data_IF_942388781988
#
_entry.id   IF_942388781988
#
_cell.length_a   1.000
_cell.length_b   1.000
_cell.length_c   1.000
_cell.angle_alpha   90.00
_cell.angle_beta   90.00
_cell.angle_gamma   90.00
#
_symmetry.space_group_name_H-M   'P 1'
#
loop_
_entity.id
_entity.type
_entity.pdbx_description
1 polymer ?
#
# COMPACT_ATOMS: atom_id res chain seq x y z
N UNK A 1 5.81 14.61 14.06
CA UNK A 1 4.94 13.67 13.65
C UNK A 1 3.36 14.56 14.24
N UNK A 2 3.42 15.59 14.54
CA UNK A 2 2.60 16.38 15.14
C UNK A 2 1.26 16.84 13.93
N UNK A 3 2.06 17.40 12.86
CA UNK A 3 1.74 17.62 11.76
C UNK A 3 1.53 16.38 10.82
N UNK A 4 2.16 15.69 10.98
CA UNK A 4 1.68 14.29 9.74
C UNK A 4 0.89 13.40 9.69
N UNK A 5 0.24 13.57 8.24
CA UNK A 5 -0.96 12.99 7.58
C UNK A 5 -1.16 11.48 7.60
N UNK A 6 -0.19 10.96 7.65
CA UNK A 6 -0.53 9.36 7.94
C UNK A 6 -0.47 8.81 9.67
N UNK A 7 -0.06 10.19 10.28
CA UNK A 7 -0.07 9.67 12.13
C UNK A 7 -1.04 9.13 12.73
N UNK A 8 -2.82 8.95 11.60
CA UNK A 8 -3.66 8.06 12.84
C UNK A 8 -3.22 6.29 12.06
N UNK A 9 -2.35 6.28 11.42
CA UNK A 9 -2.12 4.84 11.15
C UNK A 9 -0.26 4.77 11.63
N UNK A 10 0.89 5.55 11.49
CA UNK A 10 1.74 5.09 11.61
C UNK A 10 1.86 4.99 13.07
N UNK A 11 1.20 6.51 13.96
CA UNK A 11 1.13 6.29 15.44
C UNK A 11 2.54 6.37 16.24
N UNK A 12 3.89 7.39 15.17
CA UNK A 12 5.23 7.09 15.26
C UNK A 12 6.07 6.06 15.30
N UNK A 13 5.56 5.09 14.87
CA UNK A 13 6.07 3.90 14.69
C UNK A 13 6.27 3.26 16.16
N UNK A 14 7.51 2.02 15.69
CA UNK A 14 7.54 1.49 17.30
C UNK A 14 8.59 1.78 17.79
N UNK A 15 8.80 1.95 19.13
CA UNK A 15 9.24 3.02 20.34
C UNK A 15 10.21 2.53 19.96
N UNK A 16 10.70 1.19 19.72
CA UNK A 16 12.61 0.43 19.36
C UNK A 16 13.08 1.38 18.71
N UNK A 17 12.20 1.91 17.52
CA UNK A 17 13.02 2.35 16.45
C UNK A 17 13.37 3.95 16.60
N UNK A 18 12.65 4.58 17.63
CA UNK A 18 12.36 5.74 17.76
C UNK A 18 14.18 6.43 18.02
N UNK A 19 14.90 6.37 17.59
CA UNK A 19 16.34 7.07 17.96
C UNK A 19 17.16 7.84 17.14
N UNK A 20 16.28 8.44 16.30
CA UNK A 20 17.08 9.26 14.84
C UNK A 20 16.39 10.95 15.43
N UNK A 21 17.17 11.64 14.56
CA UNK A 21 16.61 13.47 14.62
C UNK A 21 15.62 13.75 13.62
N UNK A 22 14.75 14.62 13.99
CA UNK A 22 13.61 14.89 13.49
C UNK A 22 14.30 15.72 11.96
N UNK A 23 13.76 16.30 10.88
CA UNK A 23 14.16 17.64 10.40
C UNK A 23 14.54 18.34 10.99
N UNK A 24 13.24 18.44 12.06
CA UNK A 24 13.69 20.09 13.09
C UNK A 24 14.72 19.74 14.04
N UNK A 25 15.41 18.88 13.97
CA UNK A 25 16.06 18.34 15.38
C UNK A 25 15.97 17.92 16.56
N UNK A 26 14.44 17.43 16.78
CA UNK A 26 14.10 17.17 17.68
C UNK A 26 14.01 15.59 18.04
N UNK A 27 14.70 14.78 19.36
CA UNK A 27 15.26 13.79 19.43
C UNK A 27 14.19 12.79 19.41
N UNK A 28 14.57 11.63 19.30
CA UNK A 28 13.08 10.47 18.81
C UNK A 28 12.17 10.11 18.07
N UNK A 29 12.59 10.78 17.34
CA UNK A 29 12.50 10.51 15.74
C UNK A 29 12.66 8.55 15.06
N UNK A 30 11.32 8.69 14.73
CA UNK A 30 11.22 7.18 14.32
C UNK A 30 12.17 7.17 12.88
N UNK A 31 13.49 6.34 13.11
CA UNK A 31 14.27 6.39 11.60
C UNK A 31 13.67 5.75 10.80
N UNK A 32 12.59 5.19 10.53
CA UNK A 32 11.40 4.40 9.62
C UNK A 32 11.13 5.42 8.93
N UNK A 33 10.64 6.85 10.05
CA UNK A 33 9.32 7.42 9.54
C UNK A 33 8.81 8.04 7.65
N UNK A 34 10.28 8.12 6.78
CA UNK A 34 10.14 8.66 5.77
C UNK A 34 9.61 7.48 4.66
N UNK A 35 10.19 6.32 5.55
CA UNK A 35 9.67 4.46 4.68
C UNK A 35 7.93 4.24 5.09
N UNK A 36 7.73 4.76 6.48
CA UNK A 36 6.77 4.83 7.04
C UNK A 36 5.34 5.85 5.76
N UNK A 37 5.93 7.02 6.18
CA UNK A 37 4.95 8.00 5.45
C UNK A 37 4.81 7.51 4.07
N UNK A 38 5.80 7.18 3.80
CA UNK A 38 5.40 6.77 1.96
C UNK A 38 4.72 5.60 2.07
N UNK A 39 5.30 4.15 2.62
CA UNK A 39 4.14 3.51 2.92
C UNK A 39 2.24 3.40 2.87
N UNK A 40 2.22 4.58 4.17
CA UNK A 40 0.71 4.89 4.43
C UNK A 40 0.36 6.08 3.23
N UNK A 41 0.83 6.48 2.62
CA UNK A 41 1.05 7.89 1.93
C UNK A 41 0.03 6.77 0.62
N UNK A 42 0.52 5.70 0.04
CA UNK A 42 0.63 4.75 -1.37
C UNK A 42 -0.85 3.57 -0.48
N UNK A 43 -1.25 3.34 0.70
CA UNK A 43 -1.70 1.94 1.12
C UNK A 43 -3.48 2.77 1.37
N UNK A 44 -3.17 3.94 1.90
CA UNK A 44 -4.37 4.78 2.51
C UNK A 44 -5.47 4.78 1.37
N UNK A 45 -5.44 5.18 0.49
CA UNK A 45 -6.55 5.42 -0.22
C UNK A 45 -7.21 3.23 -0.44
N UNK A 46 -6.57 2.40 -0.71
CA UNK A 46 -7.07 1.16 -0.39
C UNK A 46 -7.23 0.57 1.14
N UNK A 47 -6.63 1.14 2.22
CA UNK A 47 -7.24 0.95 3.58
C UNK A 47 -8.72 1.41 3.60
N UNK A 48 -8.92 2.97 3.17
CA UNK A 48 -10.17 3.64 2.64
C UNK A 48 -11.26 2.61 2.66
N UNK A 49 -10.87 2.04 1.17
CA UNK A 49 -11.32 0.92 0.91
C UNK A 49 -12.16 -0.01 2.28
N UNK A 50 -11.36 -0.60 2.26
CA UNK A 50 -11.42 -2.13 3.36
C UNK A 50 -11.90 -1.26 4.00
N UNK A 51 -12.37 -0.09 5.18
CA UNK A 51 -12.92 0.40 5.88
C UNK A 51 -14.18 0.36 5.58
N UNK A 52 -14.59 0.74 4.10
CA UNK A 52 -15.80 1.15 3.63
C UNK A 52 -16.49 -0.24 3.16
N UNK A 53 -15.71 -1.37 3.53
CA UNK A 53 -16.72 -2.69 2.76
C UNK A 53 -16.91 -3.51 3.80
N UNK A 54 -15.88 -3.20 5.27
CA UNK A 54 -16.18 -3.59 6.41
C UNK A 54 -17.34 -3.13 7.66
N UNK A 55 -17.86 -1.26 6.63
CA UNK A 55 -19.52 -1.15 7.53
C UNK A 55 -20.29 -1.26 6.41
N UNK A 56 -20.08 -2.38 5.36
CA UNK A 56 -21.36 -2.98 4.46
C UNK A 56 -21.67 -4.33 4.99
N UNK A 57 -20.19 -4.88 6.20
CA UNK A 57 -20.67 -6.11 6.18
C UNK A 57 -19.88 -6.82 4.94
N UNK A 58 -19.20 -6.31 4.52
CA UNK A 58 -17.74 -7.24 3.38
C UNK A 58 -17.11 -7.27 3.60
N UNK A 59 -16.50 -8.53 2.82
CA UNK A 59 -15.12 -9.09 3.47
C UNK A 59 -14.18 -7.93 2.86
N UNK A 60 -13.06 -7.71 3.85
CA UNK A 60 -11.91 -6.69 3.57
C UNK A 60 -11.56 -7.03 2.11
N UNK A 61 -11.18 -8.84 2.02
CA UNK A 61 -10.11 -9.02 0.57
C UNK A 61 -11.09 -8.34 -0.63
N UNK A 62 -12.40 -8.33 -0.64
CA UNK A 62 -13.30 -7.81 -1.71
C UNK A 62 -12.36 -6.66 -2.66
N UNK A 63 -11.58 -5.83 -1.41
CA UNK A 63 -10.42 -4.96 -1.96
C UNK A 63 -9.57 -5.36 -3.03
N UNK A 64 -9.21 -6.10 -3.32
CA UNK A 64 -9.02 -6.76 -4.74
C UNK A 64 -9.25 -6.69 -5.85
N UNK A 65 -10.86 -6.53 -5.69
CA UNK A 65 -11.63 -6.47 -7.37
C UNK A 65 -11.38 -5.22 -7.45
N UNK A 66 -11.82 -4.28 -6.83
CA UNK A 66 -11.32 -2.69 -6.97
C UNK A 66 -9.68 -2.16 -7.14
N UNK A 67 -8.46 -2.98 -6.60
CA UNK A 67 -7.59 -2.41 -6.98
C UNK A 67 -7.49 -3.01 -8.24
N UNK A 68 -7.88 -4.67 -8.89
CA UNK A 68 -7.74 -4.67 -10.41
C UNK A 68 -8.67 -3.51 -11.30
N UNK A 69 -9.82 -3.01 -11.50
CA UNK A 69 -10.25 -2.22 -11.57
C UNK A 69 -9.44 -0.77 -11.93
N UNK A 70 -8.76 -0.24 -10.40
CA UNK A 70 -7.72 0.85 -10.73
C UNK A 70 -6.58 0.28 -11.73
N UNK A 71 -6.13 -1.09 -11.39
CA UNK A 71 -4.86 -0.94 -12.22
C UNK A 71 -5.54 -1.34 -13.95
N UNK A 72 -6.82 -2.11 -14.29
CA UNK A 72 -7.18 -1.51 -15.73
C UNK A 72 -7.57 -0.47 -15.98
N UNK A 73 -7.96 0.64 -15.32
CA UNK A 73 -7.91 1.78 -15.73
C UNK A 73 -6.99 2.56 -15.81
N UNK A 74 -5.63 2.07 -15.17
CA UNK A 74 -4.35 2.99 -15.91
C UNK A 74 -3.73 2.67 -16.95
N UNK A 75 -3.71 3.83 -17.85
CA UNK A 75 -3.21 3.39 -18.87
C UNK A 75 -1.47 2.76 -19.03
N UNK A 76 -1.16 2.37 -19.89
CA UNK A 76 0.20 1.44 -20.02
C UNK A 76 1.39 2.13 -19.87
N UNK A 77 1.05 3.12 -20.50
CA UNK A 77 2.06 4.62 -20.68
C UNK A 77 2.26 5.07 -19.20
N UNK A 78 0.99 5.13 -18.13
CA UNK A 78 1.14 6.36 -17.29
C UNK A 78 2.08 5.62 -16.64
N UNK A 79 3.09 6.56 -15.11
CA UNK A 79 3.99 6.76 -14.38
C UNK A 79 3.52 5.22 -13.68
N UNK A 80 4.62 4.29 -13.24
CA UNK A 80 3.71 3.86 -12.22
C UNK A 80 4.18 4.14 -11.44
N UNK A 81 3.16 3.44 -10.11
CA UNK A 81 2.72 3.78 -8.49
C UNK A 81 3.80 3.41 -7.68
N UNK A 82 4.88 2.67 -8.02
CA UNK A 82 5.90 2.23 -7.33
C UNK A 82 7.02 2.89 -7.17
N UNK A 83 6.88 4.29 -7.68
CA UNK A 83 8.15 5.37 -7.73
C UNK A 83 9.41 5.02 -8.22
N UNK A 84 9.21 4.13 -9.17
CA UNK A 84 10.59 4.04 -9.42
C UNK A 84 10.68 4.76 -11.19
N UNK A 85 9.67 5.80 -11.33
CA UNK A 85 9.39 6.81 -12.22
C UNK A 85 9.50 5.92 -13.93
N UNK A 86 9.75 5.03 -14.21
CA UNK A 86 9.37 3.95 -15.05
C UNK A 86 7.76 4.06 -15.25
N UNK A 87 7.20 3.68 -16.76
CA UNK A 87 5.96 3.53 -17.05
C UNK A 87 5.39 2.28 -16.92
N UNK A 88 4.40 2.22 -16.63
CA UNK A 88 3.63 1.18 -15.80
C UNK A 88 3.72 -0.22 -16.73
N UNK A 89 3.49 -0.11 -17.80
CA UNK A 89 4.21 -1.47 -18.47
C UNK A 89 5.50 -1.72 -18.74
N UNK A 90 6.46 -0.77 -18.53
CA UNK A 90 7.77 -1.21 -18.04
C UNK A 90 8.46 -1.56 -16.92
N UNK A 91 7.35 -1.90 -16.20
CA UNK A 91 7.89 -1.80 -13.94
C UNK A 91 6.61 -2.99 -13.83
N UNK A 92 5.29 -2.87 -13.76
CA UNK A 92 4.49 -3.86 -13.09
C UNK A 92 3.63 -4.37 -14.16
N UNK A 93 3.33 -3.75 -15.37
CA UNK A 93 2.40 -4.20 -16.43
C UNK A 93 2.76 -5.71 -17.60
N UNK A 94 4.07 -5.64 -17.53
CA UNK A 94 4.68 -7.35 -18.21
C UNK A 94 4.80 -8.05 -17.63
N UNK A 95 4.40 -8.16 -16.20
CA UNK A 95 4.31 -8.96 -15.00
C UNK A 95 2.73 -9.54 -14.70
N UNK A 96 2.31 -10.43 -15.54
CA UNK A 96 1.22 -10.72 -15.04
C UNK A 96 1.59 -10.96 -14.02
N UNK A 97 0.49 -10.69 -12.71
CA UNK A 97 0.68 -10.51 -11.56
C UNK A 97 0.91 -12.44 -10.88
N UNK A 98 1.94 -13.15 -10.45
CA UNK A 98 2.49 -14.24 -10.00
C UNK A 98 1.94 -13.62 -8.36
N UNK A 99 0.46 -13.91 -8.48
CA UNK A 99 0.09 -13.68 -7.08
C UNK A 99 0.67 -15.19 -6.68
N UNK A 100 0.69 -15.22 -5.45
CA UNK A 100 0.90 -16.48 -4.74
C UNK A 100 0.00 -17.34 -5.03
N UNK A 101 -1.22 -16.63 -4.61
CA UNK A 101 -2.48 -17.04 -4.27
C UNK A 101 -2.83 -17.35 -6.00
N UNK A 102 -2.76 -16.65 -6.67
CA UNK A 102 -3.24 -17.69 -8.37
C UNK A 102 -3.00 -19.41 -7.96
N UNK A 103 -1.80 -20.05 -7.84
CA UNK A 103 -2.05 -21.31 -7.53
C UNK A 103 -2.93 -21.70 -6.67
N UNK A 104 -3.48 -21.38 -5.04
CA UNK A 104 -4.32 -21.70 -4.69
C UNK A 104 -5.63 -21.71 -5.50
N UNK A 105 -6.36 -21.41 -6.03
CA UNK A 105 -7.33 -21.20 -7.07
C UNK A 105 -7.31 -22.03 -7.88
N UNK A 106 -6.27 -22.64 -8.31
CA UNK A 106 -6.26 -23.78 -9.54
C UNK A 106 -6.53 -24.95 -8.48
N UNK A 107 -6.12 -25.23 -7.61
CA UNK A 107 -5.98 -26.63 -6.91
C UNK A 107 -7.30 -26.96 -5.95
N UNK A 108 -8.88 -26.40 -6.21
CA UNK A 108 -9.80 -26.78 -6.04
C UNK A 108 -10.62 -27.18 -7.03
N UNK A 109 -10.79 -27.62 -7.73
CA UNK A 109 -11.42 -29.07 -8.97
C UNK A 109 -11.02 -29.84 -8.96
N UNK A 110 -11.48 -30.94 -7.59
CA UNK A 110 -11.71 -32.23 -7.28
C UNK A 110 -13.00 -32.57 -7.06
N UNK A 111 -13.50 -33.56 -8.31
CA UNK A 111 -14.98 -33.87 -8.29
C UNK A 111 -15.50 -34.71 -6.97
#
# INVERSE_FOLDING_TARGET
CRNCKVLNWCNGGCPKDRFALSRDGEPGHNYLCPGLELFFTHTGPTFNVMVQLLRQSRAPADVMAWVAEQDARRGAYQPCTCGSGRKFRFCHGDKAPHSPFSEVARGATTP
#
